data_IF_507409047298
#
_entry.id   IF_507409047298
#
_cell.length_a   1.000
_cell.length_b   1.000
_cell.length_c   1.000
_cell.angle_alpha   90.00
_cell.angle_beta   90.00
_cell.angle_gamma   90.00
#
_symmetry.space_group_name_H-M   'P 1'
#
loop_
_entity.id
_entity.type
_entity.pdbx_description
1 polymer ?
#
# COMPACT_ATOMS: atom_id res chain seq x y z
N UNK A 1 -11.85 -11.41 8.44
CA UNK A 1 -10.78 -10.65 7.63
C UNK A 1 -11.21 -9.45 7.40
N UNK A 2 -10.82 -8.20 7.98
CA UNK A 2 -11.47 -6.71 7.24
C UNK A 2 -11.80 -6.43 5.55
N UNK A 3 -12.16 -6.01 5.40
CA UNK A 3 -12.17 -5.34 3.51
C UNK A 3 -10.93 -4.40 3.07
N UNK A 4 -9.94 -3.80 3.97
CA UNK A 4 -8.70 -3.48 3.88
C UNK A 4 -7.64 -4.58 3.89
N UNK A 5 -8.03 -5.89 4.52
CA UNK A 5 -7.31 -6.54 4.31
C UNK A 5 -7.16 -7.51 3.29
N UNK A 6 -8.50 -7.99 2.69
CA UNK A 6 -8.68 -8.91 2.05
C UNK A 6 -9.01 -7.95 0.18
N UNK A 7 -9.34 -7.19 0.55
CA UNK A 7 -9.81 -6.58 -0.75
C UNK A 7 -8.61 -5.77 -1.65
N UNK A 8 -8.00 -5.07 -0.64
CA UNK A 8 -6.48 -4.11 -0.95
C UNK A 8 -5.53 -4.52 -0.39
N UNK A 9 -5.36 -4.38 0.87
CA UNK A 9 -3.57 -5.51 1.14
C UNK A 9 -3.10 -6.91 0.41
N UNK A 10 -4.11 -7.47 0.40
CA UNK A 10 -3.56 -9.36 -0.31
C UNK A 10 -3.82 -8.55 -1.73
N UNK A 11 -4.45 -8.37 -2.25
CA UNK A 11 -4.05 -8.35 -4.00
C UNK A 11 -2.84 -7.73 -4.11
N UNK A 12 -2.35 -6.10 -3.66
CA UNK A 12 -1.39 -5.47 -3.80
C UNK A 12 -0.34 -6.11 -3.22
N UNK A 13 -0.33 -6.57 -2.28
CA UNK A 13 0.80 -7.50 -1.66
C UNK A 13 1.62 -8.79 -2.48
N UNK A 14 0.36 -9.32 -3.14
CA UNK A 14 0.76 -10.39 -3.90
C UNK A 14 1.44 -9.52 -5.63
N UNK A 15 0.88 -8.75 -6.05
CA UNK A 15 1.36 -7.88 -6.93
C UNK A 15 3.11 -7.48 -6.63
N UNK A 16 2.63 -7.01 -5.66
CA UNK A 16 4.57 -6.78 -5.18
C UNK A 16 5.46 -7.86 -4.39
N UNK A 17 4.60 -9.21 -4.63
CA UNK A 17 5.36 -10.02 -4.62
C UNK A 17 5.76 -10.53 -2.77
N UNK A 18 5.48 -9.64 -2.32
CA UNK A 18 6.09 -9.70 -0.78
C UNK A 18 5.46 -10.37 0.28
N UNK A 19 6.19 -11.28 1.41
CA UNK A 19 6.23 -12.45 1.94
C UNK A 19 4.56 -12.06 2.99
N UNK A 20 3.79 -12.87 3.14
CA UNK A 20 2.94 -12.60 3.98
C UNK A 20 3.21 -12.39 5.43
N UNK A 21 4.30 -12.20 6.45
CA UNK A 21 4.79 -12.25 6.94
C UNK A 21 5.82 -10.62 6.98
N UNK A 22 5.54 -10.11 5.69
CA UNK A 22 6.26 -8.40 5.87
C UNK A 22 5.73 -7.62 5.91
N UNK A 23 4.08 -8.33 5.67
CA UNK A 23 3.04 -6.79 5.89
C UNK A 23 2.11 -6.71 7.04
N UNK A 24 1.76 -5.67 7.62
CA UNK A 24 1.32 -5.96 8.79
C UNK A 24 0.15 -4.73 8.82
N UNK A 25 -1.02 -4.73 9.19
CA UNK A 25 -2.37 -3.77 10.14
C UNK A 25 -1.88 -3.27 11.43
N UNK A 26 -1.51 -2.01 11.37
CA UNK A 26 -1.97 -1.53 12.76
C UNK A 26 -2.95 -0.54 12.91
N UNK A 27 -3.21 -0.05 14.15
CA UNK A 27 -4.16 0.53 14.66
C UNK A 27 -3.54 2.06 15.23
N UNK A 28 -3.34 3.77 14.84
CA UNK A 28 -2.70 4.35 15.77
C UNK A 28 -4.52 5.24 15.58
N UNK A 29 -4.87 6.04 17.05
CA UNK A 29 -5.50 6.93 17.43
C UNK A 29 -5.08 8.46 17.18
N UNK A 30 -4.12 8.28 17.18
CA UNK A 30 -3.48 9.80 17.53
C UNK A 30 -2.18 10.02 16.36
N UNK A 31 -1.46 9.18 16.22
CA UNK A 31 -0.29 9.46 15.23
C UNK A 31 -0.46 9.84 13.69
N UNK A 32 0.53 10.84 13.02
CA UNK A 32 0.22 10.54 11.66
C UNK A 32 0.67 10.28 10.86
N UNK A 33 0.95 8.82 11.10
CA UNK A 33 1.50 7.89 10.07
C UNK A 33 0.69 7.15 9.08
N UNK A 34 0.66 7.34 8.46
CA UNK A 34 -0.03 6.12 7.32
C UNK A 34 0.22 4.90 6.75
N UNK A 35 1.66 4.74 6.71
CA UNK A 35 2.21 3.77 6.50
C UNK A 35 3.91 3.95 7.41
N UNK A 36 4.60 2.72 7.69
CA UNK A 36 5.70 2.96 7.53
C UNK A 36 6.66 1.53 7.57
N UNK A 37 7.93 1.61 6.91
CA UNK A 37 8.53 0.14 6.66
C UNK A 37 10.09 0.22 8.35
N UNK A 38 10.04 -0.81 8.84
CA UNK A 38 11.04 -0.99 9.36
C UNK A 38 11.53 -2.63 9.13
N UNK A 39 12.69 -2.34 8.92
CA UNK A 39 13.55 -3.93 8.27
C UNK A 39 12.95 -4.02 7.88
N UNK A 40 12.27 -4.06 6.67
CA UNK A 40 11.65 -4.83 5.52
C UNK A 40 9.88 -5.28 6.43
N UNK A 41 9.52 -5.28 7.54
CA UNK A 41 8.36 -4.99 7.82
C UNK A 41 7.51 -3.75 7.58
N UNK A 42 6.35 -3.64 6.63
CA UNK A 42 6.16 -2.60 6.18
C UNK A 42 4.59 -2.61 7.39
N UNK A 43 4.12 -1.32 7.74
CA UNK A 43 2.89 -1.18 8.63
C UNK A 43 1.84 -0.66 8.12
N UNK A 44 1.02 -0.93 7.64
CA UNK A 44 -0.17 -0.25 7.27
C UNK A 44 -1.51 0.43 8.21
N UNK A 45 -1.37 1.74 8.43
CA UNK A 45 -2.63 2.40 9.38
C UNK A 45 -4.20 2.15 8.75
N UNK A 46 -4.38 0.98 9.82
CA UNK A 46 -6.62 0.98 9.39
C UNK A 46 -7.41 2.04 9.52
N UNK A 47 -6.43 3.10 10.38
CA UNK A 47 -7.30 4.19 10.73
C UNK A 47 -8.04 5.35 9.39
N UNK A 48 -6.42 5.28 9.24
CA UNK A 48 -6.34 6.51 7.37
C UNK A 48 -6.82 5.67 6.21
N UNK A 49 -7.55 4.06 6.52
CA UNK A 49 -7.86 3.35 5.37
C UNK A 49 -9.81 3.64 6.10
N UNK A 50 -9.85 3.37 6.68
CA UNK A 50 -11.16 3.86 7.43
C UNK A 50 -12.09 5.16 7.22
N UNK A 51 -10.77 6.23 7.38
CA UNK A 51 -11.15 7.49 7.23
C UNK A 51 -10.73 8.04 5.89
N UNK A 52 -10.57 7.12 4.63
CA UNK A 52 -10.29 7.94 3.68
C UNK A 52 -11.48 6.97 2.36
N UNK A 53 -11.12 5.85 2.66
CA UNK A 53 -11.40 4.38 1.85
C UNK A 53 -12.90 3.57 2.35
N UNK A 54 -13.07 3.34 3.50
CA UNK A 54 -13.71 2.03 3.95
C UNK A 54 -15.26 2.37 3.51
N UNK A 55 -15.95 3.25 3.65
CA UNK A 55 -17.42 3.61 2.88
C UNK A 55 -17.46 3.62 1.76
N UNK A 56 -15.99 3.91 0.54
CA UNK A 56 -16.19 3.82 -0.76
C UNK A 56 -16.14 2.23 -1.40
N UNK A 57 -15.17 1.90 -0.63
CA UNK A 57 -15.00 0.05 -0.75
C UNK A 57 -16.16 -0.53 -0.35
N UNK A 58 -16.94 -0.73 0.53
CA UNK A 58 -18.34 -0.66 1.04
C UNK A 58 -19.55 -0.79 0.21
N UNK A 59 -19.23 0.96 -0.69
CA UNK A 59 -20.27 1.12 -1.38
C UNK A 59 -19.64 0.58 -3.23
N UNK A 60 -18.83 -0.23 -3.23
CA UNK A 60 -18.51 -1.23 -4.32
C UNK A 60 -17.65 -0.51 -5.43
N UNK A 61 -16.88 1.08 -4.59
CA UNK A 61 -16.11 1.62 -5.61
C UNK A 61 -14.49 1.53 -4.56
N UNK A 62 -13.84 0.42 -5.63
CA UNK A 62 -12.55 -0.08 -5.08
C UNK A 62 -11.15 0.18 -5.29
N UNK A 63 -11.56 1.07 -6.56
CA UNK A 63 -10.37 1.84 -7.58
C UNK A 63 -9.54 2.74 -6.52
N UNK A 64 -9.99 3.78 -5.74
CA UNK A 64 -9.45 4.50 -4.97
C UNK A 64 -8.37 4.51 -4.48
N UNK A 65 -9.44 3.02 -3.74
CA UNK A 65 -8.28 2.69 -2.42
C UNK A 65 -6.98 1.90 -2.82
N UNK A 66 -7.64 1.04 -3.98
CA UNK A 66 -6.62 0.22 -4.65
C UNK A 66 -5.33 0.84 -4.93
N UNK A 67 -5.53 2.54 -5.86
CA UNK A 67 -4.55 2.85 -6.53
C UNK A 67 -3.83 3.70 -5.28
N UNK A 68 -4.67 4.34 -4.34
CA UNK A 68 -3.88 5.01 -2.94
C UNK A 68 -2.78 3.74 -2.37
N UNK A 69 -3.23 2.68 -2.29
CA UNK A 69 -2.47 1.94 -1.05
C UNK A 69 -1.04 1.29 -2.48
N UNK A 70 -0.96 1.13 -3.30
CA UNK A 70 -0.29 0.66 -4.37
C UNK A 70 0.68 1.83 -4.13
N UNK A 71 0.49 3.08 -4.61
CA UNK A 71 1.64 3.75 -4.54
C UNK A 71 2.61 3.91 -2.90
N UNK A 72 1.33 3.69 -2.02
CA UNK A 72 1.75 3.93 -0.21
C UNK A 72 2.57 2.62 -0.61
N UNK A 73 2.13 1.30 -0.63
CA UNK A 73 3.31 0.29 -0.47
C UNK A 73 4.80 0.58 -1.75
N UNK A 74 4.13 0.89 -2.77
CA UNK A 74 5.98 1.34 -3.62
C UNK A 74 6.78 2.12 -2.40
N UNK A 75 6.15 3.36 -1.84
CA UNK A 75 7.25 4.26 -0.93
C UNK A 75 7.48 3.53 0.08
N UNK A 76 6.56 2.80 0.49
CA UNK A 76 7.24 1.30 1.99
C UNK A 76 8.33 0.34 1.37
N UNK A 77 8.26 -0.02 0.07
CA UNK A 77 9.36 -0.51 -0.10
C UNK A 77 10.35 -0.08 -0.70
N UNK A 78 10.58 0.93 -1.21
CA UNK A 78 11.66 2.06 -1.48
C UNK A 78 12.37 2.31 -0.09
N UNK A 79 11.79 2.29 0.93
CA UNK A 79 12.46 2.59 1.91
C UNK A 79 13.33 1.60 2.21
N UNK A 80 13.07 0.31 1.40
CA UNK A 80 14.30 -1.03 1.85
C UNK A 80 15.42 -0.67 1.26
N UNK A 81 16.01 0.19 0.49
CA UNK A 81 16.87 0.19 -0.47
C UNK A 81 17.44 1.86 -0.09
N UNK A 82 16.73 3.10 0.13
CA UNK A 82 17.42 4.08 0.67
C UNK A 82 15.84 4.55 1.92
N UNK A 83 16.98 5.26 2.72
CA UNK A 83 15.89 5.79 4.26
C UNK A 83 15.35 6.69 4.17
N UNK A 84 16.01 8.01 3.67
CA UNK A 84 15.99 9.48 3.87
C UNK A 84 14.88 9.82 2.85
N UNK A 85 14.03 10.77 2.45
CA UNK A 85 13.33 11.10 1.77
C UNK A 85 14.09 11.89 0.54
N UNK A 86 14.89 11.45 0.03
CA UNK A 86 16.29 12.22 -1.11
C UNK A 86 15.75 11.75 -2.98
N UNK A 87 16.26 12.26 -3.63
CA UNK A 87 15.74 12.06 -4.75
C UNK A 87 16.30 10.43 -5.31
N UNK A 88 16.99 10.05 -4.48
CA UNK A 88 17.48 8.31 -5.25
C UNK A 88 16.22 7.61 -4.16
N UNK A 89 15.54 8.06 -3.10
CA UNK A 89 14.46 7.71 -2.77
C UNK A 89 13.34 7.90 -3.88
N UNK A 90 12.60 8.69 -4.09
CA UNK A 90 11.90 9.12 -5.09
C UNK A 90 12.37 8.30 -6.52
N UNK A 91 13.54 7.85 -6.80
CA UNK A 91 13.60 7.12 -7.99
C UNK A 91 13.33 6.07 -8.23
N UNK A 92 13.60 5.39 -6.81
CA UNK A 92 13.07 3.89 -6.45
C UNK A 92 11.83 3.63 -6.12
N UNK A 93 11.58 4.87 -5.84
CA UNK A 93 9.28 4.73 -5.44
C UNK A 93 8.94 5.33 -6.89
N UNK A 94 9.41 5.55 -7.39
CA UNK A 94 8.66 5.84 -8.85
C UNK A 94 9.06 4.22 -9.68
N UNK A 95 10.60 4.17 -9.81
CA UNK A 95 10.70 2.76 -10.74
C UNK A 95 9.83 1.47 -10.16
N UNK A 96 9.83 1.58 -8.83
CA UNK A 96 8.87 0.29 -8.39
C UNK A 96 7.08 0.44 -8.68
N UNK A 97 6.83 1.86 -8.59
CA UNK A 97 5.52 2.06 -9.02
C UNK A 97 5.33 1.69 -10.78
N UNK A 98 6.51 2.17 -10.99
CA UNK A 98 6.33 1.73 -12.89
C UNK A 98 6.60 0.55 -13.18
N UNK A 99 7.69 0.04 -12.76
CA UNK A 99 7.69 -1.63 -12.87
C UNK A 99 5.90 -2.52 -12.92
N UNK A 100 5.49 -2.37 -11.85
CA UNK A 100 4.36 -3.25 -11.60
C UNK A 100 3.35 -2.76 -12.03
N UNK A 101 3.08 -1.24 -13.00
CA UNK A 101 1.83 -0.47 -13.54
C UNK A 101 1.07 -1.24 -14.36
N UNK A 102 1.83 -2.31 -15.20
CA UNK A 102 1.39 -2.99 -15.81
C UNK A 102 -0.11 -4.07 -15.73
N UNK A 103 0.80 -4.83 -14.23
CA UNK A 103 -0.35 -5.72 -13.45
C UNK A 103 -1.16 -4.90 -12.66
N UNK A 104 -1.07 -3.68 -12.35
CA UNK A 104 -1.76 -2.89 -11.86
C UNK A 104 -3.06 -2.58 -12.47
N UNK A 105 -2.99 -1.95 -13.51
CA UNK A 105 -3.70 -1.59 -14.64
C UNK A 105 -4.75 -2.56 -15.08
N UNK A 106 -4.20 -3.88 -15.27
CA UNK A 106 -4.97 -5.29 -15.33
C UNK A 106 -6.03 -5.62 -14.25
N UNK A 107 -5.32 -5.26 -12.86
CA UNK A 107 -6.17 -5.61 -11.66
C UNK A 107 -7.42 -4.45 -11.61
N UNK A 108 -7.14 -3.48 -12.14
CA UNK A 108 -7.90 -1.94 -11.94
C UNK A 108 -8.96 -2.78 -12.75
N UNK A 109 -8.80 -3.32 -13.90
CA UNK A 109 -9.82 -3.08 -15.02
C UNK A 109 -10.78 -4.51 -14.68
N UNK A 110 -10.34 -5.16 -13.71
CA UNK A 110 -11.05 -6.73 -13.13
C UNK A 110 -11.77 -6.28 -12.07
N UNK A 111 -11.49 -5.27 -11.07
CA UNK A 111 -11.85 -4.90 -10.25
C UNK A 111 -13.42 -4.32 -9.88
#
# INVERSE_FOLDING_TARGET
>A
MTRFGNLIVTPLRTLYKLPPSSVHIFYDTKGGLIAFNRNGSLFLNLRYYEGWHDELVKGGNVHKALISWYFTLAHEIAHNLVQPHNAEHEYYFSSLAELHMPEFSAMLSRS
#
